data_IF_601578173056
#
_entry.id   IF_601578173056
#
_cell.length_a   1.000
_cell.length_b   1.000
_cell.length_c   1.000
_cell.angle_alpha   90.00
_cell.angle_beta   90.00
_cell.angle_gamma   90.00
#
_symmetry.space_group_name_H-M   'P 1'
#
loop_
_entity.id
_entity.type
_entity.pdbx_description
1 polymer ?
#
# COMPACT_ATOMS: atom_id res chain seq x y z
N UNK A 1 -34.38 39.71 -26.11
CA UNK A 1 -33.81 39.87 -24.63
C UNK A 1 -34.41 39.33 -23.88
N UNK A 2 -35.66 38.50 -24.16
CA UNK A 2 -36.30 37.22 -22.84
C UNK A 2 -35.00 36.15 -23.22
N UNK A 3 -34.61 35.82 -23.86
CA UNK A 3 -33.85 34.66 -23.79
C UNK A 3 -32.66 35.53 -23.29
N UNK A 4 -31.80 36.21 -23.21
CA UNK A 4 -30.81 36.21 -22.72
C UNK A 4 -31.07 36.73 -20.82
N UNK A 5 -32.74 36.40 -20.44
CA UNK A 5 -32.59 36.94 -19.14
C UNK A 5 -33.01 35.42 -18.41
N UNK A 6 -33.19 34.11 -19.15
CA UNK A 6 -33.50 33.33 -18.75
C UNK A 6 -32.34 32.36 -18.42
N UNK A 7 -31.27 32.78 -19.39
CA UNK A 7 -30.08 31.95 -19.33
C UNK A 7 -29.21 32.43 -18.03
N UNK A 8 -29.49 33.73 -17.87
CA UNK A 8 -28.98 34.55 -16.69
C UNK A 8 -29.22 34.12 -15.27
N UNK A 9 -30.77 33.49 -15.09
CA UNK A 9 -31.20 33.08 -13.57
C UNK A 9 -30.79 31.73 -13.53
N UNK A 10 -31.22 30.69 -14.88
CA UNK A 10 -30.91 28.94 -14.80
C UNK A 10 -28.76 29.31 -14.19
N UNK A 11 -28.29 30.06 -14.43
CA UNK A 11 -26.52 30.28 -14.29
C UNK A 11 -26.33 30.61 -12.79
N UNK A 12 -27.91 31.28 -12.06
CA UNK A 12 -27.46 32.19 -10.47
C UNK A 12 -27.79 30.71 -10.23
N UNK A 13 -28.81 29.89 -10.21
CA UNK A 13 -29.78 29.05 -9.73
C UNK A 13 -28.96 27.61 -9.20
N UNK A 14 -28.28 27.79 -10.39
CA UNK A 14 -27.01 26.72 -10.31
C UNK A 14 -25.56 26.77 -9.42
N UNK A 15 -25.33 27.84 -9.09
CA UNK A 15 -24.08 28.47 -8.51
C UNK A 15 -25.15 28.59 -7.08
N UNK A 16 -26.23 28.72 -6.61
CA UNK A 16 -26.97 28.81 -5.24
C UNK A 16 -27.29 26.95 -5.24
N UNK A 17 -27.73 26.23 -5.91
CA UNK A 17 -27.82 25.07 -5.71
C UNK A 17 -26.25 24.49 -5.30
N UNK A 18 -25.51 24.51 -6.49
CA UNK A 18 -23.63 24.06 -5.98
C UNK A 18 -23.10 24.48 -4.78
N UNK A 19 -23.91 25.66 -4.69
CA UNK A 19 -23.02 26.32 -3.26
C UNK A 19 -24.05 25.30 -1.61
N UNK A 20 -25.10 25.40 -1.85
CA UNK A 20 -26.29 24.51 -0.50
C UNK A 20 -25.71 23.25 -0.89
N UNK A 21 -25.40 22.18 -2.26
CA UNK A 21 -25.31 21.15 -1.87
C UNK A 21 -23.60 20.89 -1.31
N UNK A 22 -22.54 21.83 -1.76
CA UNK A 22 -21.46 21.75 -1.46
C UNK A 22 -21.25 22.26 0.37
N UNK A 23 -22.70 22.86 0.36
CA UNK A 23 -22.48 23.27 2.74
C UNK A 23 -22.99 21.81 3.05
N UNK A 24 -23.92 21.03 2.33
CA UNK A 24 -24.31 20.15 3.20
C UNK A 24 -23.79 18.97 3.01
N UNK A 25 -22.75 18.74 2.33
CA UNK A 25 -21.61 17.39 2.30
C UNK A 25 -20.76 18.31 2.99
N UNK A 26 -20.68 19.11 3.55
CA UNK A 26 -19.44 19.56 4.69
C UNK A 26 -20.41 19.13 5.97
N UNK A 27 -21.63 19.35 5.61
CA UNK A 27 -22.22 19.06 7.25
C UNK A 27 -22.24 17.54 7.43
N UNK A 28 -22.38 16.87 5.97
CA UNK A 28 -22.45 15.23 6.65
C UNK A 28 -21.15 14.83 6.81
N UNK A 29 -20.00 15.51 7.02
CA UNK A 29 -18.74 15.13 7.71
C UNK A 29 -18.29 14.49 6.50
N UNK A 30 -18.02 14.65 5.12
CA UNK A 30 -17.28 14.66 4.18
C UNK A 30 -16.03 15.56 4.34
N UNK A 31 -15.12 15.87 5.23
CA UNK A 31 -13.99 16.40 5.89
C UNK A 31 -13.04 15.91 4.06
N UNK A 32 -12.87 16.83 3.12
CA UNK A 32 -11.58 17.16 2.57
C UNK A 32 -10.49 17.20 3.75
N UNK A 33 -9.84 15.41 3.51
CA UNK A 33 -8.61 15.67 3.94
C UNK A 33 -7.53 16.81 3.02
N UNK A 34 -7.65 18.24 3.16
CA UNK A 34 -6.60 18.59 2.20
C UNK A 34 -4.86 18.78 3.26
N UNK A 35 -4.04 18.58 2.30
CA UNK A 35 -2.68 17.81 2.66
C UNK A 35 -2.08 19.74 3.54
N UNK A 36 -2.47 20.54 3.48
CA UNK A 36 -1.71 21.98 4.37
C UNK A 36 -2.78 21.94 5.74
N UNK A 37 -4.29 21.20 5.62
CA UNK A 37 -4.96 21.64 6.83
C UNK A 37 -3.49 21.47 8.37
N UNK A 38 -3.20 22.08 9.26
CA UNK A 38 -2.48 21.72 10.13
C UNK A 38 -3.66 22.39 11.52
N UNK A 39 -4.72 21.47 11.35
CA UNK A 39 -6.18 22.56 12.08
C UNK A 39 -6.64 20.95 12.97
N UNK A 40 -6.89 21.30 13.80
CA UNK A 40 -7.00 20.11 14.90
C UNK A 40 -8.60 19.72 14.10
N UNK A 41 -8.83 18.21 14.14
CA UNK A 41 -10.30 17.75 13.97
C UNK A 41 -10.77 16.65 12.65
N UNK A 42 -9.01 16.14 12.77
CA UNK A 42 -9.27 14.84 12.01
C UNK A 42 -8.92 13.78 12.19
N UNK A 43 -9.26 12.82 13.02
CA UNK A 43 -8.87 11.37 13.43
C UNK A 43 -8.92 10.41 11.92
N UNK A 44 -9.01 10.51 11.32
CA UNK A 44 -9.70 9.93 10.11
C UNK A 44 -8.70 9.97 8.95
N UNK A 45 -7.60 10.74 9.20
CA UNK A 45 -6.71 11.01 7.72
C UNK A 45 -4.87 9.81 8.86
N UNK A 46 -5.34 8.69 8.65
CA UNK A 46 -3.98 8.01 8.45
C UNK A 46 -2.72 8.27 7.59
N UNK A 47 -1.40 8.38 8.19
CA UNK A 47 -0.55 8.51 7.09
C UNK A 47 0.03 6.94 6.08
N UNK A 48 0.23 7.50 5.10
CA UNK A 48 0.57 6.26 3.78
C UNK A 48 1.72 6.35 3.92
N UNK A 49 2.72 5.05 2.89
CA UNK A 49 3.81 4.99 2.49
C UNK A 49 3.93 4.25 1.41
N UNK A 50 4.77 4.81 0.74
CA UNK A 50 5.19 3.45 -0.42
C UNK A 50 6.06 2.62 -0.37
N UNK A 51 6.00 1.27 -0.52
CA UNK A 51 6.63 0.24 -0.12
C UNK A 51 7.42 -0.81 -1.47
N UNK A 52 8.66 -1.15 -1.68
CA UNK A 52 8.82 -1.48 -2.48
C UNK A 52 9.97 -2.96 -2.01
N UNK A 53 9.62 -4.26 -2.87
CA UNK A 53 10.39 -5.54 -2.48
C UNK A 53 10.72 -6.12 -3.69
N UNK A 54 11.91 -6.25 -4.04
CA UNK A 54 12.58 -6.76 -5.08
C UNK A 54 13.65 -7.66 -5.04
N UNK A 55 14.15 -8.75 -5.34
CA UNK A 55 14.88 -9.96 -5.12
C UNK A 55 14.84 -10.85 -6.21
N UNK A 56 15.82 -11.50 -5.97
CA UNK A 56 15.57 -12.83 -7.04
C UNK A 56 15.39 -14.03 -6.35
N UNK A 57 14.88 -15.21 -6.28
CA UNK A 57 15.00 -16.38 -5.98
C UNK A 57 15.92 -17.63 -6.72
N UNK A 58 16.51 -17.98 -5.94
CA UNK A 58 17.81 -18.78 -6.61
C UNK A 58 17.65 -20.59 -5.71
N UNK A 59 17.81 -21.49 -6.10
CA UNK A 59 18.08 -22.53 -5.41
C UNK A 59 19.33 -22.95 -4.60
N UNK A 60 19.40 -24.23 -4.08
CA UNK A 60 21.07 -23.64 -3.36
C UNK A 60 22.15 -24.02 -4.59
N UNK A 61 22.17 -24.69 -5.67
CA UNK A 61 23.15 -24.22 -6.60
C UNK A 61 23.14 -23.20 -7.23
N UNK A 62 22.58 -22.34 -6.95
CA UNK A 62 22.63 -20.94 -7.55
C UNK A 62 21.69 -21.08 -8.93
N UNK A 63 21.27 -22.18 -9.41
CA UNK A 63 19.81 -22.00 -10.81
C UNK A 63 19.03 -20.86 -10.03
N UNK A 64 18.60 -19.98 -11.16
CA UNK A 64 17.05 -19.32 -10.69
C UNK A 64 15.90 -20.35 -10.97
N UNK A 65 15.14 -19.78 -9.39
CA UNK A 65 14.03 -20.20 -9.67
C UNK A 65 12.57 -19.70 -9.79
N UNK A 66 12.05 -19.82 -11.20
CA UNK A 66 10.51 -19.18 -11.86
C UNK A 66 9.83 -19.93 -11.57
N UNK A 67 8.63 -18.67 -11.07
CA UNK A 67 6.94 -18.80 -10.67
C UNK A 67 7.15 -19.52 -9.40
N UNK A 68 8.40 -19.25 -8.42
CA UNK A 68 8.48 -18.82 -7.15
C UNK A 68 7.13 -17.88 -6.37
N UNK A 69 6.22 -18.42 -5.73
CA UNK A 69 5.40 -17.13 -5.55
C UNK A 69 6.06 -16.72 -3.46
N UNK A 70 6.13 -15.09 -4.05
CA UNK A 70 6.31 -14.55 -3.02
C UNK A 70 5.13 -14.15 -2.60
N UNK A 71 5.28 -14.23 -1.05
CA UNK A 71 4.07 -13.95 -0.24
C UNK A 71 4.50 -12.60 0.70
N UNK A 72 3.78 -11.12 0.19
CA UNK A 72 3.75 -10.38 1.63
C UNK A 72 2.94 -9.92 2.08
N UNK A 73 3.48 -10.26 3.80
CA UNK A 73 2.36 -10.58 4.87
C UNK A 73 2.63 -9.09 5.20
N UNK A 74 1.66 -8.15 6.22
CA UNK A 74 1.66 -7.20 7.05
C UNK A 74 1.41 -7.05 7.82
N UNK A 75 2.27 -7.13 8.75
CA UNK A 75 2.34 -7.06 10.35
C UNK A 75 2.15 -5.95 11.28
N UNK A 76 0.85 -5.81 11.00
CA UNK A 76 0.36 -4.67 12.22
C UNK A 76 0.36 -4.80 13.88
N UNK A 77 1.75 -3.67 13.87
CA UNK A 77 2.06 -3.85 15.23
C UNK A 77 0.99 -3.03 16.15
N UNK A 78 -0.10 -3.43 16.85
CA UNK A 78 -1.11 -2.65 17.79
C UNK A 78 -0.46 -1.57 19.08
N UNK A 79 -1.14 -0.54 18.39
CA UNK A 79 -0.79 0.74 19.44
C UNK A 79 -0.33 0.09 20.82
N UNK A 80 -1.23 -1.14 21.60
CA UNK A 80 -1.68 -1.40 22.85
C UNK A 80 -0.33 -2.37 23.49
N UNK A 81 0.45 -2.88 22.19
CA UNK A 81 1.73 -4.00 22.76
C UNK A 81 0.52 -5.40 22.24
N UNK A 82 -0.50 -5.73 21.77
CA UNK A 82 -1.08 -6.57 21.81
C UNK A 82 -0.21 -6.90 20.55
N UNK A 83 -0.17 -8.92 20.34
CA UNK A 83 0.02 -9.06 18.79
C UNK A 83 -1.56 -9.21 17.91
N UNK A 84 -2.08 -8.10 17.70
CA UNK A 84 -3.07 -8.31 16.35
C UNK A 84 -2.60 -8.71 15.11
N UNK A 85 -2.41 -9.79 14.37
CA UNK A 85 -2.52 -10.01 13.32
C UNK A 85 -3.05 -9.66 12.34
N UNK A 86 -3.37 -8.55 11.69
CA UNK A 86 -4.04 -7.92 10.82
C UNK A 86 -3.45 -8.56 9.65
N UNK A 87 -3.45 -9.64 8.89
CA UNK A 87 -2.55 -9.88 7.63
C UNK A 87 -3.54 -9.86 6.47
N UNK A 88 -3.32 -8.83 6.04
CA UNK A 88 -3.01 -8.13 4.79
C UNK A 88 -1.81 -8.94 3.79
N UNK A 89 -1.86 -9.83 3.09
CA UNK A 89 -1.62 -10.57 2.44
C UNK A 89 -1.34 -10.33 0.52
N UNK A 90 -0.22 -10.37 0.63
CA UNK A 90 -0.38 -9.79 -1.39
C UNK A 90 0.25 -11.00 -2.08
N UNK A 91 0.65 -11.39 -2.91
CA UNK A 91 1.26 -12.29 -3.39
C UNK A 91 1.46 -11.61 -5.00
N UNK A 92 3.24 -11.78 -5.49
CA UNK A 92 3.87 -12.07 -6.77
C UNK A 92 4.32 -13.10 -7.36
N UNK A 93 5.07 -13.41 -8.49
CA UNK A 93 5.53 -14.91 -9.00
C UNK A 93 7.01 -14.35 -9.29
N UNK A 94 7.98 -15.20 -9.04
CA UNK A 94 9.30 -14.82 -10.08
C UNK A 94 8.65 -14.94 -11.40
N UNK A 95 9.60 -14.34 -12.32
CA UNK A 95 10.07 -14.11 -13.83
C UNK A 95 10.88 -15.51 -13.98
N UNK A 96 11.06 -15.89 -15.37
CA UNK A 96 11.98 -16.89 -16.01
C UNK A 96 12.82 -16.68 -15.52
N UNK A 97 13.55 -15.50 -15.17
CA UNK A 97 14.74 -15.26 -14.75
C UNK A 97 14.88 -15.04 -13.24
N UNK A 98 13.90 -15.46 -12.73
CA UNK A 98 13.95 -15.91 -11.13
C UNK A 98 13.50 -14.11 -10.22
N UNK A 99 13.87 -13.31 -11.25
CA UNK A 99 13.41 -11.88 -10.59
C UNK A 99 11.58 -11.98 -9.87
N UNK A 100 11.79 -11.05 -8.90
CA UNK A 100 10.80 -10.80 -8.28
C UNK A 100 10.32 -8.99 -8.01
N UNK A 101 9.12 -8.32 -8.07
CA UNK A 101 9.13 -6.89 -8.00
C UNK A 101 7.40 -6.90 -7.34
N UNK A 102 7.52 -6.56 -6.24
CA UNK A 102 6.26 -5.66 -5.10
C UNK A 102 6.47 -4.47 -5.21
N UNK A 103 5.24 -4.05 -5.34
CA UNK A 103 5.40 -2.63 -5.35
C UNK A 103 3.76 -1.76 -4.57
N UNK A 104 3.62 -1.57 -3.38
CA UNK A 104 2.30 -1.25 -2.87
C UNK A 104 2.23 0.02 -2.31
N UNK A 105 1.15 0.75 -1.75
CA UNK A 105 0.80 2.07 -1.00
C UNK A 105 0.37 2.13 0.28
N UNK A 106 0.14 1.66 1.35
CA UNK A 106 0.17 1.06 2.69
C UNK A 106 0.15 2.08 4.09
N UNK A 107 -0.77 2.20 4.60
CA UNK A 107 -1.32 2.74 6.03
C UNK A 107 -0.68 2.37 6.71
N UNK A 108 -0.13 2.67 7.74
CA UNK A 108 0.07 2.73 8.96
C UNK A 108 0.73 1.26 9.27
N UNK A 109 1.88 0.20 8.15
CA UNK A 109 2.46 -0.13 7.91
C UNK A 109 3.98 -0.52 8.33
N UNK A 110 4.99 -0.92 8.88
CA UNK A 110 6.54 -0.97 8.97
C UNK A 110 6.77 -1.70 9.06
N UNK A 111 6.15 -3.36 9.71
CA UNK A 111 6.54 -4.58 9.81
C UNK A 111 6.42 -5.56 8.98
N UNK A 112 7.32 -6.28 7.92
CA UNK A 112 6.52 -7.21 6.53
C UNK A 112 7.30 -8.46 7.13
N UNK A 113 6.59 -9.49 7.05
CA UNK A 113 6.94 -11.24 7.01
C UNK A 113 6.86 -11.54 5.27
N UNK A 114 7.96 -11.42 4.25
CA UNK A 114 7.99 -12.15 2.83
C UNK A 114 8.18 -13.66 3.10
N UNK A 115 7.76 -14.55 2.42
CA UNK A 115 8.04 -15.61 2.70
C UNK A 115 8.17 -15.85 1.22
N UNK A 116 8.95 -16.83 0.88
CA UNK A 116 8.88 -17.35 -0.96
C UNK A 116 8.75 -18.73 -0.78
N UNK A 117 7.93 -19.54 -1.57
CA UNK A 117 7.48 -20.95 -1.53
C UNK A 117 7.50 -21.67 -2.90
N UNK A 118 8.36 -22.73 -3.35
CA UNK A 118 8.57 -23.27 -4.22
C UNK A 118 7.37 -24.18 -4.84
N UNK A 119 6.24 -23.86 -5.56
CA UNK A 119 4.87 -24.25 -5.99
C UNK A 119 5.56 -25.78 -6.83
N UNK A 120 6.63 -26.14 -7.36
CA UNK A 120 7.76 -27.39 -7.80
C UNK A 120 7.26 -28.24 -6.64
N UNK A 121 7.48 -28.13 -5.64
CA UNK A 121 7.63 -28.42 -4.36
C UNK A 121 9.27 -29.61 -4.42
N UNK A 122 10.13 -28.76 -5.42
CA UNK A 122 11.34 -28.90 -5.02
C UNK A 122 12.09 -29.14 -3.91
N UNK A 123 11.61 -27.07 -3.51
CA UNK A 123 12.51 -26.77 -2.55
C UNK A 123 12.00 -26.31 -1.50
N UNK A 124 12.18 -25.77 -0.12
CA UNK A 124 11.93 -25.49 1.42
C UNK A 124 11.18 -24.43 1.25
N UNK A 125 10.29 -24.23 1.89
CA UNK A 125 9.96 -22.84 2.01
C UNK A 125 10.63 -21.63 2.74
N UNK A 126 11.30 -20.90 2.50
CA UNK A 126 11.73 -19.71 3.28
C UNK A 126 10.99 -18.28 3.66
N UNK A 127 11.49 -17.47 4.61
CA UNK A 127 11.07 -16.12 4.88
C UNK A 127 11.56 -15.49 5.71
N UNK A 128 11.54 -14.15 5.99
CA UNK A 128 12.21 -13.05 6.20
C UNK A 128 11.41 -11.84 6.40
N UNK A 129 11.55 -11.70 8.31
CA UNK A 129 11.04 -10.74 8.90
C UNK A 129 11.62 -9.10 8.48
N UNK A 130 11.20 -7.99 7.84
CA UNK A 130 11.36 -7.18 7.29
C UNK A 130 11.12 -5.95 8.01
N UNK A 131 11.60 -4.93 8.84
CA UNK A 131 11.36 -3.51 9.52
C UNK A 131 11.30 -2.36 8.60
N UNK A 132 10.57 -1.66 7.74
CA UNK A 132 10.69 -0.90 6.83
C UNK A 132 11.03 1.04 8.14
N UNK A 133 11.50 1.57 6.98
CA UNK A 133 11.23 2.82 7.57
C UNK A 133 11.36 4.10 6.50
N UNK A 134 9.59 4.37 5.77
CA UNK A 134 10.39 5.08 4.85
C UNK A 134 10.63 6.30 5.22
N UNK A 135 11.07 7.05 4.11
CA UNK A 135 11.45 8.53 4.25
C UNK A 135 11.14 9.66 2.90
N UNK A 136 11.65 10.95 3.16
CA UNK A 136 11.47 11.56 1.87
C UNK A 136 10.08 12.17 1.78
N UNK A 137 9.18 11.92 2.46
CA UNK A 137 7.86 12.05 2.59
C UNK A 137 7.42 13.78 3.28
N UNK A 138 6.05 14.14 2.84
CA UNK A 138 6.01 15.49 3.52
C UNK A 138 4.10 15.28 3.63
N UNK A 139 4.12 16.11 4.62
CA UNK A 139 2.43 16.12 5.71
C UNK A 139 1.91 14.68 5.37
N UNK A 140 1.01 13.99 5.14
CA UNK A 140 0.42 12.59 5.54
C UNK A 140 1.40 11.32 4.92
N UNK A 141 2.36 11.51 3.50
CA UNK A 141 2.97 10.95 3.01
C UNK A 141 4.09 10.85 3.89
N UNK A 142 4.37 9.64 4.01
CA UNK A 142 5.73 9.01 5.04
C UNK A 142 7.17 8.85 4.15
N UNK A 143 6.59 9.27 2.84
CA UNK A 143 7.76 8.76 1.90
C UNK A 143 7.79 6.96 1.16
N UNK A 144 9.49 7.01 1.07
CA UNK A 144 9.09 5.32 0.80
C UNK A 144 10.15 4.80 0.96
N UNK A 145 10.14 4.16 1.02
CA UNK A 145 11.15 2.37 1.42
C UNK A 145 11.65 1.32 0.79
N UNK A 146 12.80 0.76 0.14
CA UNK A 146 12.79 0.17 -0.88
C UNK A 146 14.00 -1.49 -0.31
N UNK A 147 13.88 -2.43 -0.16
CA UNK A 147 14.50 -3.73 -0.06
C UNK A 147 15.25 -4.41 -0.99
N UNK A 148 15.67 -4.91 -1.01
CA UNK A 148 16.59 -5.93 -2.01
C UNK A 148 16.60 -7.30 -1.22
N UNK A 149 15.47 -8.26 -1.54
CA UNK A 149 15.53 -9.17 -0.82
C UNK A 149 15.95 -10.48 -1.51
N UNK A 150 16.96 -11.73 -1.82
CA UNK A 150 17.57 -12.42 -2.03
C UNK A 150 17.05 -13.78 -1.33
N UNK A 151 16.33 -14.75 -1.88
CA UNK A 151 16.02 -16.38 -1.08
C UNK A 151 16.96 -16.94 -1.70
N UNK A 152 17.48 -17.75 -1.25
CA UNK A 152 18.44 -18.91 -1.37
C UNK A 152 17.68 -20.05 -0.92
N UNK A 153 16.87 -20.66 -1.40
CA UNK A 153 16.10 -22.10 -1.06
C UNK A 153 17.22 -23.40 -1.36
N UNK A 154 16.58 -24.13 -0.43
CA UNK A 154 17.47 -25.45 0.18
C UNK A 154 16.39 -26.46 -1.13
N UNK A 155 17.23 -27.22 -0.87
CA UNK A 155 16.53 -29.12 -1.80
C UNK A 155 15.50 -29.25 -0.51
N UNK A 156 14.78 -29.52 -0.52
CA UNK A 156 13.64 -30.47 0.34
C UNK A 156 14.19 -31.77 0.32
N UNK A 157 14.04 -32.51 2.21
CA UNK A 157 15.29 -33.37 2.06
C UNK A 157 14.06 -34.37 1.25
N UNK A 158 14.07 -35.57 0.56
CA UNK A 158 13.39 -36.45 0.26
C UNK A 158 13.36 -38.22 1.38
#
# INVERSE_FOLDING_TARGET
DYKHTMKREKEQWLRIFNGVMFGALILLGFAYCDENSMGAGSENCTSYAKYEFRGKVLGESRQVVPDARILVKHIASPADGSYGYAVLSDTVYTKENGEYLYQNTITGYQDFRIICEDLTGVYQTDSVDIKMNPKGGNGRYEGKDNREVVFKLKKRAI
#
